data_IF_198910678441
#
_entry.id   IF_198910678441
#
_cell.length_a   1.000
_cell.length_b   1.000
_cell.length_c   1.000
_cell.angle_alpha   90.00
_cell.angle_beta   90.00
_cell.angle_gamma   90.00
#
_symmetry.space_group_name_H-M   'P 1'
#
loop_
_entity.id
_entity.type
_entity.pdbx_description
1 polymer ?
#
# COMPACT_ATOMS: atom_id res chain seq x y z
N UNK A 1 -5.84 -16.27 10.02
CA UNK A 1 -4.81 -16.38 8.55
C UNK A 1 -4.29 -17.54 7.91
N UNK A 2 -3.19 -18.06 8.55
CA UNK A 2 -2.39 -19.03 8.38
C UNK A 2 -3.53 -20.42 8.38
N UNK A 3 -4.18 -20.87 9.71
CA UNK A 3 -5.08 -21.91 9.83
C UNK A 3 -5.98 -22.19 8.29
N UNK A 4 -6.00 -21.36 7.83
CA UNK A 4 -7.15 -21.38 6.44
C UNK A 4 -6.41 -21.44 5.28
N UNK A 5 -5.57 -20.78 4.94
CA UNK A 5 -4.87 -20.88 3.60
C UNK A 5 -4.03 -22.11 3.31
N UNK A 6 -3.67 -22.54 4.60
CA UNK A 6 -2.51 -23.56 4.39
C UNK A 6 -1.14 -23.26 4.19
N UNK A 7 0.06 -23.54 4.74
CA UNK A 7 0.94 -22.85 4.89
C UNK A 7 2.10 -22.83 3.01
N UNK A 8 1.18 -23.96 2.65
CA UNK A 8 1.64 -23.52 0.84
C UNK A 8 1.47 -22.27 0.39
N UNK A 9 0.29 -21.83 0.78
CA UNK A 9 -0.36 -20.54 -0.14
C UNK A 9 0.05 -19.25 0.67
N UNK A 10 0.45 -19.54 1.32
CA UNK A 10 0.93 -18.15 2.61
C UNK A 10 2.63 -17.70 2.64
N UNK A 11 2.91 -17.34 2.74
CA UNK A 11 4.54 -16.99 2.90
C UNK A 11 4.63 -15.82 3.33
N UNK A 12 5.43 -15.74 4.92
CA UNK A 12 5.79 -14.31 5.19
C UNK A 12 7.19 -13.78 4.90
N UNK A 13 6.90 -12.57 4.17
CA UNK A 13 7.87 -11.65 3.52
C UNK A 13 8.80 -10.83 4.57
N UNK A 14 7.59 -10.03 5.66
CA UNK A 14 8.73 -9.50 6.58
C UNK A 14 7.66 -9.22 7.83
N UNK A 15 7.69 -9.31 8.98
CA UNK A 15 6.95 -8.75 9.99
C UNK A 15 8.18 -7.62 11.16
N UNK A 16 7.44 -6.85 12.02
CA UNK A 16 7.85 -5.91 12.63
C UNK A 16 6.53 -5.50 13.57
N UNK A 17 6.71 -5.09 15.18
CA UNK A 17 6.68 -5.29 16.17
C UNK A 17 4.62 -5.31 15.87
N UNK A 18 4.35 -4.71 15.58
CA UNK A 18 2.70 -4.90 15.15
C UNK A 18 2.43 -5.05 14.03
N UNK A 19 3.34 -5.30 12.75
CA UNK A 19 2.74 -5.36 11.13
C UNK A 19 3.33 -6.38 10.86
N UNK A 20 2.97 -6.65 9.41
CA UNK A 20 3.65 -8.20 8.61
C UNK A 20 3.07 -7.50 7.83
N UNK A 21 3.93 -8.50 6.39
CA UNK A 21 3.28 -8.72 5.23
C UNK A 21 3.53 -10.06 4.37
N UNK A 22 2.54 -10.07 4.12
CA UNK A 22 2.32 -11.73 3.23
C UNK A 22 2.11 -11.77 2.18
N UNK A 23 3.30 -12.51 1.48
CA UNK A 23 2.44 -13.11 -0.11
C UNK A 23 1.80 -14.26 -0.02
N UNK A 24 0.65 -13.81 -0.87
CA UNK A 24 -0.88 -15.09 -0.55
C UNK A 24 -0.46 -15.77 -2.01
N UNK A 25 -0.74 -16.66 -2.19
CA UNK A 25 -1.15 -17.52 -3.22
C UNK A 25 -2.87 -17.48 -3.68
N UNK A 26 -3.63 -16.82 -4.26
CA UNK A 26 -4.95 -17.00 -4.74
C UNK A 26 -5.44 -16.18 -5.78
N UNK A 27 -6.81 -16.29 -5.91
CA UNK A 27 -7.64 -15.57 -7.00
C UNK A 27 -7.76 -14.15 -6.00
N UNK A 28 -8.22 -14.06 -5.02
CA UNK A 28 -9.61 -13.10 -4.59
C UNK A 28 -8.87 -12.60 -3.03
N UNK A 29 -7.66 -12.38 -2.28
CA UNK A 29 -7.02 -12.38 -1.24
C UNK A 29 -8.41 -11.55 -0.22
N UNK A 30 -9.04 -10.70 -0.48
CA UNK A 30 -10.26 -10.15 -0.14
C UNK A 30 -11.33 -10.60 0.72
N UNK A 31 -11.48 -11.27 -0.30
CA UNK A 31 -13.08 -12.43 0.16
C UNK A 31 -12.30 -13.76 0.57
N UNK A 32 -11.91 -14.17 0.43
CA UNK A 32 -10.99 -15.66 1.00
C UNK A 32 -10.79 -15.16 2.35
N UNK A 33 -10.02 -14.16 2.82
CA UNK A 33 -9.39 -14.20 4.03
C UNK A 33 -10.11 -12.48 4.49
N UNK A 34 -10.24 -11.60 4.15
CA UNK A 34 -10.90 -10.52 4.93
C UNK A 34 -12.39 -11.00 5.25
N UNK A 35 -13.03 -11.14 4.16
CA UNK A 35 -14.86 -11.31 4.39
C UNK A 35 -15.08 -12.64 5.43
N UNK A 36 -13.85 -13.62 4.90
CA UNK A 36 -14.13 -14.97 6.53
C UNK A 36 -13.82 -14.68 8.11
N UNK A 37 -13.25 -13.53 8.46
CA UNK A 37 -12.48 -12.84 9.10
C UNK A 37 -12.74 -11.62 9.91
N UNK A 38 -13.71 -11.23 9.23
CA UNK A 38 -14.23 -9.72 9.41
C UNK A 38 -14.00 -9.01 10.93
N UNK A 39 -14.29 -9.92 11.76
CA UNK A 39 -14.00 -9.16 13.53
C UNK A 39 -13.06 -8.76 13.49
N UNK A 40 -11.67 -9.74 12.90
CA UNK A 40 -10.13 -9.57 13.51
C UNK A 40 -9.95 -8.57 12.88
N UNK A 41 -10.57 -7.64 11.30
CA UNK A 41 -9.88 -6.71 10.75
C UNK A 41 -10.50 -5.03 10.60
N UNK A 42 -9.74 -4.40 10.57
CA UNK A 42 -10.17 -3.28 10.90
C UNK A 42 -10.14 -2.68 9.07
N UNK A 43 -11.96 -2.39 8.55
CA UNK A 43 -12.17 -2.20 7.20
C UNK A 43 -12.90 -0.65 7.25
N UNK A 44 -12.89 0.04 8.40
CA UNK A 44 -13.25 1.31 8.65
C UNK A 44 -13.10 2.32 8.05
N UNK A 45 -11.50 2.67 6.98
CA UNK A 45 -11.05 3.29 6.03
C UNK A 45 -10.99 3.02 4.61
N UNK A 46 -11.90 1.87 4.52
CA UNK A 46 -12.02 1.80 3.09
C UNK A 46 -13.36 2.74 2.91
N UNK A 47 -13.48 2.47 0.95
CA UNK A 47 -14.18 3.74 0.52
C UNK A 47 -15.27 3.12 0.73
N UNK A 48 -16.78 4.03 0.99
CA UNK A 48 -17.37 2.72 1.05
C UNK A 48 -18.66 2.28 -0.23
N UNK A 49 -17.93 2.83 -1.36
CA UNK A 49 -17.75 2.05 -2.91
C UNK A 49 -16.32 1.75 -3.41
N UNK A 50 -16.07 0.55 -2.42
CA UNK A 50 -14.66 -0.16 -2.95
C UNK A 50 -15.36 -1.34 -3.34
N UNK A 51 -14.17 -1.56 -4.60
CA UNK A 51 -13.82 -2.65 -5.36
C UNK A 51 -14.63 -4.14 -4.72
N UNK A 52 -13.92 -4.07 -3.55
CA UNK A 52 -14.07 -5.64 -3.45
C UNK A 52 -15.90 -5.82 -2.23
N UNK A 53 -16.28 -4.51 -2.49
CA UNK A 53 -17.39 -4.65 -1.61
C UNK A 53 -17.60 -5.10 0.21
N UNK A 54 -16.51 -4.69 0.76
CA UNK A 54 -15.93 -4.77 2.41
C UNK A 54 -16.67 -3.76 3.30
N UNK A 55 -17.26 -4.49 4.08
CA UNK A 55 -18.65 -3.45 5.05
C UNK A 55 -17.68 -2.78 6.00
N UNK A 56 -17.90 -1.35 6.15
CA UNK A 56 -17.17 -0.75 6.73
C UNK A 56 -17.31 -0.87 8.56
N UNK A 57 -16.27 -1.83 9.16
CA UNK A 57 -16.46 -2.19 10.39
C UNK A 57 -15.35 -1.76 11.19
N UNK A 58 -15.39 -2.16 12.92
CA UNK A 58 -14.38 -2.58 13.81
C UNK A 58 -13.38 -0.94 13.73
N UNK A 59 -13.73 0.17 13.08
CA UNK A 59 -12.95 1.79 13.67
C UNK A 59 -12.06 1.36 15.19
N UNK A 60 -10.89 1.61 14.91
CA UNK A 60 -9.65 1.39 15.95
C UNK A 60 -10.00 0.36 17.34
N UNK A 61 -10.73 -0.99 16.98
CA UNK A 61 -11.45 -1.57 18.21
C UNK A 61 -9.74 -2.46 18.37
N UNK A 62 -9.75 -2.71 19.99
CA UNK A 62 -8.33 -3.42 19.80
C UNK A 62 -8.11 -4.88 19.58
N UNK A 63 -7.07 -4.97 19.33
CA UNK A 63 -6.67 -6.78 18.51
C UNK A 63 -7.04 -6.81 17.41
N UNK A 64 -7.87 -5.58 16.58
CA UNK A 64 -7.94 -5.94 14.77
C UNK A 64 -7.09 -5.21 14.14
N UNK A 65 -6.84 -6.42 13.33
CA UNK A 65 -5.36 -5.90 12.31
C UNK A 65 -5.61 -4.80 10.96
N UNK A 66 -5.46 -4.17 11.11
CA UNK A 66 -5.92 -2.68 9.97
C UNK A 66 -4.65 -3.30 8.37
N UNK A 67 -5.74 -3.26 7.43
CA UNK A 67 -5.03 -3.19 6.27
C UNK A 67 -4.68 -1.55 5.63
N UNK A 68 -3.29 -1.43 5.87
CA UNK A 68 -2.09 -0.60 5.38
C UNK A 68 -2.30 -0.26 4.09
N UNK A 69 -2.72 -0.89 3.10
CA UNK A 69 -2.74 -0.08 1.84
C UNK A 69 -3.87 0.39 1.62
N UNK A 70 -5.17 -0.13 2.69
CA UNK A 70 -6.85 0.54 2.33
C UNK A 70 -7.26 0.25 1.34
N UNK A 71 -7.16 -0.96 0.73
CA UNK A 71 -7.84 -1.73 -0.69
C UNK A 71 -6.68 -2.16 -1.86
N UNK A 72 -5.58 -1.72 -1.62
CA UNK A 72 -4.65 -1.27 -2.79
C UNK A 72 -4.02 -2.81 -2.91
N UNK A 73 -3.56 -3.28 -3.97
CA UNK A 73 -3.02 -4.41 -4.11
C UNK A 73 -0.95 -3.84 -3.64
N UNK A 74 -0.41 -5.01 -2.80
CA UNK A 74 0.66 -4.82 -3.16
C UNK A 74 1.43 -6.05 -3.87
N UNK A 75 1.95 -5.15 -4.93
CA UNK A 75 2.30 -5.76 -6.35
C UNK A 75 3.81 -6.77 -5.88
N UNK A 76 4.80 -5.80 -5.04
CA UNK A 76 6.23 -6.26 -4.94
C UNK A 76 6.66 -5.25 -4.07
N UNK A 77 7.50 -6.29 -2.89
CA UNK A 77 8.07 -6.14 -1.72
C UNK A 77 9.83 -6.48 -1.78
N UNK A 78 10.77 -5.52 -1.51
CA UNK A 78 12.11 -5.56 -0.78
C UNK A 78 12.01 -5.21 0.22
N UNK A 79 12.52 -6.14 1.15
CA UNK A 79 13.33 -6.02 2.19
C UNK A 79 14.55 -6.53 2.18
N UNK A 80 15.31 -5.27 3.09
CA UNK A 80 16.55 -5.07 2.94
C UNK A 80 17.33 -5.34 4.14
N UNK A 81 16.74 -4.50 5.41
CA UNK A 81 16.97 -4.92 6.77
C UNK A 81 15.84 -4.67 7.74
N UNK A 82 16.06 -4.99 8.98
CA UNK A 82 15.11 -4.58 9.79
C UNK A 82 14.51 -3.15 9.65
N UNK A 83 13.15 -2.48 9.50
CA UNK A 83 13.05 -1.39 9.78
C UNK A 83 13.60 -0.82 8.29
N UNK A 84 13.89 -1.24 7.56
CA UNK A 84 14.64 -1.02 5.85
C UNK A 84 13.74 -1.74 4.74
N UNK A 85 12.71 -1.25 4.50
CA UNK A 85 12.03 -1.91 3.40
C UNK A 85 11.09 -1.20 2.68
N UNK A 86 11.00 -1.22 1.23
CA UNK A 86 9.88 -1.16 0.30
C UNK A 86 9.08 -1.50 -0.41
N UNK A 87 8.12 -1.30 -0.91
CA UNK A 87 6.67 -1.95 -1.08
C UNK A 87 5.83 -1.38 -2.57
N UNK A 88 5.57 -1.71 -3.49
CA UNK A 88 5.22 -0.67 -4.40
C UNK A 88 3.35 -1.21 -4.49
N UNK A 89 2.64 -0.44 -4.89
CA UNK A 89 1.28 -0.78 -4.52
C UNK A 89 0.66 -0.08 -5.96
N UNK A 90 -0.34 -0.95 -6.10
CA UNK A 90 -0.84 -0.97 -7.74
C UNK A 90 -2.12 0.37 -7.78
N UNK A 91 -1.49 1.58 -7.67
CA UNK A 91 -2.08 2.48 -8.18
C UNK A 91 -2.10 3.42 -9.40
N UNK A 92 -2.80 2.72 -10.14
CA UNK A 92 -3.29 3.46 -11.28
C UNK A 92 -4.45 4.55 -11.25
N UNK A 93 -3.41 5.43 -12.04
CA UNK A 93 -4.16 6.75 -12.45
C UNK A 93 -4.19 7.17 -13.53
N UNK A 94 -5.98 6.85 -14.10
CA UNK A 94 -6.15 7.27 -14.95
C UNK A 94 -6.01 8.82 -15.47
N UNK A 95 -5.67 8.86 -16.67
CA UNK A 95 -5.18 10.30 -17.17
C UNK A 95 -5.51 10.35 -18.67
N UNK A 96 -5.99 11.59 -18.79
CA UNK A 96 -6.80 11.35 -20.03
C UNK A 96 -5.20 12.89 -21.11
N UNK A 97 -5.02 11.94 -21.93
CA UNK A 97 -3.63 12.91 -23.13
C UNK A 97 -3.81 12.80 -24.70
N UNK A 98 -4.07 13.99 -25.15
CA UNK A 98 -3.99 14.39 -26.55
C UNK A 98 -3.17 13.64 -27.04
N UNK A 99 -3.09 13.20 -27.85
CA UNK A 99 -2.07 12.45 -29.20
C UNK A 99 -2.60 12.11 -30.46
N UNK A 100 -1.28 12.59 -31.24
CA UNK A 100 -1.50 12.64 -32.97
C UNK A 100 -0.63 11.43 -33.73
N UNK A 101 -2.09 10.62 -34.32
CA UNK A 101 -1.09 9.51 -34.95
C UNK A 101 -1.53 9.68 -36.58
N UNK A 102 -0.48 9.54 -37.50
CA UNK A 102 -0.41 10.01 -38.51
C UNK A 102 -1.72 11.37 -39.05
N UNK A 103 -1.10 12.16 -38.76
CA UNK A 103 -1.42 13.43 -38.53
C UNK A 103 -3.18 14.09 -37.87
N UNK A 104 -3.59 12.74 -37.67
CA UNK A 104 -4.96 12.93 -37.10
C UNK A 104 -4.82 12.77 -35.18
N UNK A 105 -5.39 13.89 -34.36
CA UNK A 105 -5.32 13.97 -33.37
C UNK A 105 -6.71 13.47 -32.29
N UNK A 106 -6.42 12.84 -31.07
CA UNK A 106 -7.14 11.64 -30.88
C UNK A 106 -6.96 12.57 -28.99
N UNK A 107 -8.08 12.01 -28.30
CA UNK A 107 -8.20 12.16 -27.11
C UNK A 107 -8.26 10.61 -26.26
N UNK A 108 -6.85 10.56 -25.66
CA UNK A 108 -6.73 9.04 -24.93
C UNK A 108 -6.57 9.49 -24.21
N UNK A 109 -7.60 8.19 -23.51
CA UNK A 109 -7.71 7.78 -21.83
C UNK A 109 -6.30 6.51 -21.77
N UNK A 110 -5.57 7.24 -20.75
CA UNK A 110 -4.26 5.76 -20.33
C UNK A 110 -4.25 5.52 -18.95
N UNK A 111 -4.07 4.43 -18.55
CA UNK A 111 -4.01 4.12 -17.53
C UNK A 111 -2.72 4.30 -16.84
N UNK A 112 -2.00 4.82 -16.08
CA UNK A 112 -0.60 4.70 -15.50
C UNK A 112 -0.45 4.38 -14.25
N UNK A 113 1.05 3.51 -14.19
CA UNK A 113 1.18 3.59 -12.68
C UNK A 113 1.61 4.65 -12.24
N UNK A 114 1.08 5.65 -11.26
CA UNK A 114 1.58 6.84 -10.60
C UNK A 114 2.36 6.91 -9.35
N UNK A 115 3.26 7.48 -9.17
CA UNK A 115 3.84 8.29 -7.97
C UNK A 115 2.98 9.14 -7.43
N UNK A 116 2.07 9.11 -6.13
CA UNK A 116 2.01 9.68 -4.85
C UNK A 116 2.68 10.89 -4.59
N UNK A 117 2.43 12.30 -5.02
CA UNK A 117 3.45 13.48 -4.58
C UNK A 117 3.00 13.52 -3.24
N UNK A 118 1.94 12.86 -2.71
CA UNK A 118 1.63 12.48 -0.79
C UNK A 118 2.28 11.75 -0.22
N UNK A 119 3.47 11.14 -1.25
CA UNK A 119 3.97 10.05 -0.29
C UNK A 119 5.56 10.75 0.48
N UNK A 120 4.63 10.68 1.87
CA UNK A 120 5.66 11.72 2.60
C UNK A 120 6.74 11.13 3.56
N UNK A 121 6.70 9.77 3.24
CA UNK A 121 8.30 9.40 3.71
C UNK A 121 9.49 9.94 2.96
N UNK A 122 9.47 10.97 1.92
CA UNK A 122 10.93 11.74 1.64
C UNK A 122 10.60 12.98 2.04
N UNK A 123 11.70 13.76 2.92
CA UNK A 123 12.01 15.02 3.49
C UNK A 123 12.54 16.19 2.15
N UNK A 124 12.39 16.90 1.35
CA UNK A 124 13.30 18.19 0.97
C UNK A 124 13.86 18.87 1.66
N UNK A 125 15.25 18.96 1.44
CA UNK A 125 16.18 19.69 2.23
C UNK A 125 15.78 21.13 1.49
N UNK A 126 15.58 21.80 2.54
CA UNK A 126 15.31 23.39 2.45
C UNK A 126 16.56 23.77 1.53
N UNK A 127 16.24 24.45 -0.13
CA UNK A 127 17.58 24.84 -0.53
C UNK A 127 18.07 24.31 -1.34
N UNK A 128 17.60 22.57 -1.67
CA UNK A 128 18.65 21.71 -2.75
C UNK A 128 17.25 20.77 -3.34
N UNK A 129 17.72 20.26 -4.31
CA UNK A 129 16.77 19.62 -4.99
C UNK A 129 17.17 18.12 -4.28
N UNK A 130 17.65 17.81 -3.77
CA UNK A 130 18.22 16.65 -3.11
C UNK A 130 16.69 16.18 -1.82
N UNK A 131 16.31 14.63 -1.97
CA UNK A 131 15.37 14.52 -0.81
C UNK A 131 15.82 13.42 -0.01
N UNK A 132 15.45 13.62 1.14
CA UNK A 132 16.21 12.64 2.36
C UNK A 132 14.76 11.77 2.77
N UNK A 133 14.74 10.07 2.70
CA UNK A 133 13.85 9.45 3.52
C UNK A 133 13.70 9.80 5.05
N UNK A 134 12.49 10.39 5.26
CA UNK A 134 12.21 11.05 6.58
C UNK A 134 12.34 10.02 7.94
N UNK A 135 12.78 8.87 7.94
CA UNK A 135 13.57 8.61 9.37
C UNK A 135 14.70 9.06 9.25
N UNK A 136 15.82 9.20 8.53
CA UNK A 136 17.31 9.93 8.52
C UNK A 136 16.50 11.28 8.87
N UNK A 137 15.60 11.67 8.78
CA UNK A 137 15.76 13.26 8.95
C UNK A 137 15.52 13.66 10.51
N UNK A 138 14.92 12.30 11.28
CA UNK A 138 14.70 12.60 12.51
C UNK A 138 15.74 12.25 13.95
N UNK A 139 16.82 11.78 13.14
CA UNK A 139 17.81 10.97 13.63
C UNK A 139 18.77 12.49 14.00
N UNK A 140 19.23 13.28 12.62
CA UNK A 140 20.10 14.69 12.68
C UNK A 140 19.52 15.35 13.71
N UNK A 141 18.19 15.64 13.56
CA UNK A 141 17.25 16.64 14.55
C UNK A 141 17.35 16.32 16.06
N UNK A 142 17.88 15.27 16.82
CA UNK A 142 17.84 14.65 17.79
C UNK A 142 19.59 15.21 18.49
N UNK A 143 20.55 14.95 17.43
CA UNK A 143 21.73 14.95 17.92
C UNK A 143 22.85 16.69 17.79
N UNK A 144 21.94 17.68 17.80
CA UNK A 144 21.88 18.80 18.05
C UNK A 144 20.33 19.44 19.43
N UNK A 145 20.89 18.66 20.10
CA UNK A 145 20.53 19.73 21.75
C UNK A 145 21.65 19.74 22.97
#
# INVERSE_FOLDING_TARGET
>A
MLPKMGIERCKLLYMETDSFIYELKCDDAYEEVMKADLSQFDTSEYAPDNKYNMPLVNKKKLGSLKDEANGKIVTNFVGLRSKMYAYKVQNFRVQRTIRSYAHNVFSIQQSKIALSPKDDKRYLILGSFNTLPWVIHRQKSNFFM
#
